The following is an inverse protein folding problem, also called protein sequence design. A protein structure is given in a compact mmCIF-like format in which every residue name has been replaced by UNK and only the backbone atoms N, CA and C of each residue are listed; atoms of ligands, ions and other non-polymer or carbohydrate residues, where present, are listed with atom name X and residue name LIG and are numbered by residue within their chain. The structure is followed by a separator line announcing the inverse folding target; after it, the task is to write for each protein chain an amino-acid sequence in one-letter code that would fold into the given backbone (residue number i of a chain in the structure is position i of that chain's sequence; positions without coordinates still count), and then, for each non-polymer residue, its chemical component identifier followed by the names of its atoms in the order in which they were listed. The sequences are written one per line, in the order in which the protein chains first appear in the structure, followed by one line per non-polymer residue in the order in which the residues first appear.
data_IF_530633026705
#
_entry.id   IF_530633026705
#
_cell.length_a   1.000
_cell.length_b   1.000
_cell.length_c   1.000
_cell.angle_alpha   90.00
_cell.angle_beta   90.00
_cell.angle_gamma   90.00
#
_symmetry.space_group_name_H-M   'P 1'
#
loop_
_entity.id
_entity.type
_entity.pdbx_description
1 polymer ?
#
# COMPACT_ATOMS: atom_id res chain seq x y z
N UNK A 1 -3.34 -12.64 -1.42
CA UNK A 1 -2.33 -12.07 -1.25
C UNK A 1 -2.21 -11.07 -0.53
N UNK A 2 -1.59 -10.85 0.84
CA UNK A 2 -1.39 -9.79 1.53
C UNK A 2 0.07 -8.48 1.20
N UNK A 3 -0.26 -7.49 1.49
CA UNK A 3 1.33 -6.83 0.96
C UNK A 3 1.00 -5.32 1.68
N UNK A 4 1.98 -4.83 1.96
CA UNK A 4 1.80 -3.41 2.50
C UNK A 4 2.18 -2.43 1.54
N UNK A 5 1.02 -1.49 1.23
CA UNK A 5 1.27 -0.68 0.51
C UNK A 5 1.89 1.02 0.90
N UNK A 6 2.72 1.34 0.74
CA UNK A 6 3.40 2.66 1.38
C UNK A 6 3.13 3.72 0.22
N UNK A 7 2.65 4.54 0.90
CA UNK A 7 2.44 5.95 0.18
C UNK A 7 3.39 6.73 0.28
N UNK A 8 4.28 7.98 -0.42
CA UNK A 8 5.01 8.63 0.34
C UNK A 8 5.00 10.29 -0.51
N UNK A 9 5.49 11.45 0.20
CA UNK A 9 4.85 12.49 0.31
C UNK A 9 5.71 13.26 -1.08
N UNK A 10 4.89 14.29 -2.09
CA UNK A 10 5.80 15.37 -2.91
C UNK A 10 6.95 15.00 -4.33
N UNK A 11 5.53 14.06 -4.85
CA UNK A 11 6.28 13.53 -6.13
C UNK A 11 5.89 14.62 -7.07
N UNK A 12 4.53 15.22 -7.27
CA UNK A 12 4.19 15.96 -8.24
C UNK A 12 4.27 17.27 -8.55
N UNK A 13 5.38 17.99 -7.22
CA UNK A 13 6.30 19.25 -7.65
C UNK A 13 7.76 19.30 -8.37
N UNK A 14 8.13 18.15 -8.66
CA UNK A 14 9.35 17.73 -9.19
C UNK A 14 9.42 17.23 -10.41
N UNK A 15 10.82 17.49 -11.08
CA UNK A 15 11.17 17.31 -12.08
C UNK A 15 11.04 15.20 -12.00
N UNK A 16 10.88 15.11 -13.23
CA UNK A 16 10.97 13.33 -13.27
C UNK A 16 12.52 12.92 -12.74
N UNK A 17 13.56 13.60 -13.01
CA UNK A 17 15.22 12.86 -12.34
C UNK A 17 15.09 13.53 -11.02
N UNK A 18 14.40 14.39 -10.04
CA UNK A 18 14.29 14.07 -8.91
C UNK A 18 13.41 13.72 -7.83
N UNK A 19 12.70 13.02 -8.62
CA UNK A 19 11.51 12.22 -8.55
C UNK A 19 12.37 10.56 -8.22
N UNK A 20 12.66 10.29 -9.25
CA UNK A 20 13.40 8.89 -9.65
C UNK A 20 14.41 8.90 -8.57
N UNK A 21 15.35 9.91 -8.46
CA UNK A 21 16.42 10.12 -7.18
C UNK A 21 15.73 9.99 -5.54
N UNK A 22 14.31 10.64 -5.12
CA UNK A 22 13.87 9.88 -4.32
C UNK A 22 13.40 8.93 -3.69
N UNK A 23 12.57 8.26 -4.98
CA UNK A 23 11.92 6.76 -4.53
C UNK A 23 13.40 5.96 -4.65
N UNK A 24 14.63 6.20 -5.16
CA UNK A 24 15.69 5.81 -4.65
C UNK A 24 16.25 5.33 -3.34
N UNK A 25 16.40 6.61 -2.88
CA UNK A 25 16.84 6.84 -1.70
C UNK A 25 15.75 6.29 -0.50
N UNK A 26 14.50 6.48 -0.83
CA UNK A 26 13.62 5.97 -0.32
C UNK A 26 13.62 4.28 0.03
N UNK A 27 13.38 3.95 -1.28
CA UNK A 27 13.88 1.90 -1.31
C UNK A 27 15.11 1.65 -0.33
N UNK A 28 16.14 2.35 -0.41
CA UNK A 28 17.14 2.06 0.04
C UNK A 28 16.94 2.47 1.55
N UNK A 29 16.21 3.14 2.00
CA UNK A 29 16.12 3.15 3.48
C UNK A 29 15.07 2.04 4.16
N UNK A 30 14.04 2.12 3.36
CA UNK A 30 13.23 0.94 3.22
C UNK A 30 13.83 -0.65 3.51
N UNK A 31 14.43 -1.07 2.63
CA UNK A 31 15.34 -2.30 2.12
C UNK A 31 16.28 -2.01 4.04
N UNK A 32 17.10 -0.91 4.21
CA UNK A 32 17.95 -1.29 5.55
C UNK A 32 17.01 -1.55 6.49
N UNK A 33 15.85 -0.67 6.58
CA UNK A 33 15.01 -0.92 7.80
C UNK A 33 14.52 -2.15 7.63
N UNK A 34 13.99 -2.60 6.93
CA UNK A 34 13.41 -3.89 6.67
C UNK A 34 14.60 -5.32 7.63
N UNK A 35 15.60 -5.27 6.33
CA UNK A 35 16.78 -5.56 6.59
C UNK A 35 17.20 -5.94 8.34
N UNK A 36 17.21 -4.69 9.00
CA UNK A 36 17.24 -4.76 10.34
C UNK A 36 16.82 -5.09 11.23
N UNK A 37 15.46 -5.40 10.60
CA UNK A 37 14.77 -6.18 11.31
C UNK A 37 14.46 -8.20 10.98
N UNK A 38 15.39 -8.16 10.31
CA UNK A 38 15.53 -9.79 9.13
C UNK A 38 13.96 -10.19 8.36
N UNK A 39 13.46 -9.22 8.39
CA UNK A 39 12.17 -9.02 7.27
C UNK A 39 12.36 -9.55 5.93
N UNK A 40 12.06 -10.91 5.54
CA UNK A 40 11.74 -10.79 3.54
C UNK A 40 10.62 -9.88 3.55
N UNK A 41 11.27 -9.52 2.35
CA UNK A 41 10.89 -8.60 1.46
C UNK A 41 11.06 -8.27 -0.02
N UNK A 42 9.69 -8.03 -0.51
CA UNK A 42 10.35 -7.32 -2.42
C UNK A 42 9.30 -6.44 -2.66
N UNK A 43 10.13 -5.54 -2.97
CA UNK A 43 9.72 -4.28 -3.48
C UNK A 43 8.98 -4.09 -4.65
N UNK A 44 7.59 -3.78 -4.95
CA UNK A 44 7.03 -3.38 -6.49
C UNK A 44 6.74 -1.76 -6.82
N UNK A 45 7.19 -0.84 -7.20
CA UNK A 45 7.30 0.25 -7.65
C UNK A 45 6.35 0.86 -8.34
N UNK A 46 5.03 1.34 -8.37
CA UNK A 46 3.84 1.39 -8.99
C UNK A 46 3.56 2.78 -9.26
N UNK A 47 3.49 3.83 -10.31
CA UNK A 47 3.26 5.07 -10.32
C UNK A 47 3.11 6.03 -9.34
N UNK A 48 3.75 6.38 -8.24
CA UNK A 48 3.76 6.99 -7.04
C UNK A 48 3.14 6.03 -5.73
N UNK A 49 3.32 4.73 -6.16
CA UNK A 49 3.30 4.16 -4.34
C UNK A 49 4.54 2.54 -4.39
N UNK A 50 4.82 2.59 -3.16
CA UNK A 50 5.62 0.82 -3.77
C UNK A 50 4.68 0.22 -2.68
N UNK A 51 4.43 -1.07 -3.35
CA UNK A 51 4.11 -2.59 -2.82
C UNK A 51 5.60 -3.31 -2.07
N UNK A 52 5.07 -3.66 -1.03
CA UNK A 52 6.03 -4.23 -0.35
C UNK A 52 5.12 -5.98 -0.06
N UNK A 53 5.72 -6.89 -0.92
CA UNK A 53 5.42 -8.26 -0.40
C UNK A 53 6.08 -9.04 0.48
N UNK A 54 6.03 -9.98 1.77
CA UNK A 54 6.54 -10.39 2.44
C UNK A 54 5.97 -11.14 3.25
N UNK A 55 7.02 -12.12 4.28
CA UNK A 55 6.16 -12.99 4.95
C UNK A 55 5.67 -12.43 6.22
N UNK A 56 5.98 -11.49 6.67
CA UNK A 56 5.10 -10.59 7.92
C UNK A 56 4.66 -8.98 7.39
N UNK A 57 3.31 -8.80 7.13
CA UNK A 57 2.72 -7.88 6.58
C UNK A 57 2.81 -7.15 7.70
N UNK A 58 2.52 -7.26 8.89
CA UNK A 58 2.19 -6.40 9.49
C UNK A 58 3.73 -5.90 10.68
N UNK A 59 4.69 -6.39 10.56
CA UNK A 59 6.27 -5.89 10.80
C UNK A 59 6.81 -5.10 10.34
N UNK A 60 6.93 -5.78 8.94
CA UNK A 60 6.69 -4.37 7.58
C UNK A 60 6.38 -3.47 7.26
N UNK A 61 5.08 -3.31 7.77
CA UNK A 61 4.17 -1.88 8.19
C UNK A 61 4.54 -1.17 8.95
N UNK A 62 4.71 -1.67 10.23
CA UNK A 62 5.31 -1.00 11.58
C UNK A 62 6.86 -0.59 11.07
N UNK A 63 7.45 -1.41 10.41
CA UNK A 63 8.80 -0.85 10.26
C UNK A 63 8.85 0.14 9.02
N UNK A 64 8.29 0.16 8.33
CA UNK A 64 7.91 1.51 7.09
C UNK A 64 7.80 2.05 7.60
N UNK A 65 6.72 2.61 8.35
CA UNK A 65 5.88 3.86 8.67
C UNK A 65 6.88 4.72 9.42
N UNK A 66 7.79 4.05 9.97
CA UNK A 66 9.01 4.75 11.06
C UNK A 66 9.92 5.58 9.80
N UNK A 67 9.87 5.31 8.52
CA UNK A 67 10.84 5.65 7.56
C UNK A 67 10.58 7.08 7.09
N UNK A 68 11.37 7.78 7.14
CA UNK A 68 11.14 9.28 6.68
C UNK A 68 10.59 9.18 5.50
N UNK A 69 9.71 10.29 5.06
CA UNK A 69 9.31 10.40 3.31
C UNK A 69 8.13 9.28 3.15
N UNK A 70 7.92 8.34 4.09
CA UNK A 70 7.08 7.38 4.43
C UNK A 70 5.68 8.31 4.74
N UNK A 71 4.63 9.21 4.03
CA UNK A 71 3.33 9.44 4.71
C UNK A 71 2.06 8.93 4.94
N UNK A 72 2.20 7.15 4.58
CA UNK A 72 1.22 6.54 5.29
C UNK A 72 1.62 5.05 4.56
N UNK A 73 1.11 4.52 5.69
CA UNK A 73 0.93 2.70 5.42
C UNK A 73 0.21 2.07 5.30
N UNK A 74 -0.09 0.82 4.88
CA UNK A 74 -1.54 0.03 4.54
C UNK A 74 -1.19 -1.32 4.74
N UNK A 75 -1.32 -2.09 5.32
CA UNK A 75 -1.73 -3.58 5.20
C UNK A 75 -2.81 -3.73 4.07
N UNK A 76 -2.31 -4.69 3.15
CA UNK A 76 -3.43 -4.91 2.13
C UNK A 76 -3.70 -5.96 1.49
N UNK A 77 -5.12 -6.52 0.74
CA UNK A 77 -5.30 -7.76 0.15
C UNK A 77 -5.11 -7.48 -1.16
N UNK A 78 -4.43 -8.29 -2.05
CA UNK A 78 -4.46 -7.91 -3.46
C UNK A 78 -5.80 -8.95 -4.19
N UNK A 79 -6.32 -8.49 -4.40
CA UNK A 79 -6.85 -9.04 -5.53
C UNK A 79 -7.47 -9.23 -7.06
N UNK A 80 -8.16 -9.93 -7.86
CA UNK A 80 -8.53 -9.68 -9.24
C UNK A 80 -9.06 -8.63 -9.05
N UNK A 81 -9.24 -7.05 -10.41
CA UNK A 81 -9.97 -6.65 -10.55
C UNK A 81 -11.69 -6.62 -10.93
N UNK A 82 -12.04 -7.76 -10.37
CA UNK A 82 -13.48 -8.38 -10.62
C UNK A 82 -14.32 -7.67 -9.50
N UNK A 83 -15.54 -6.52 -9.84
CA UNK A 83 -16.30 -6.46 -8.29
C UNK A 83 -16.81 -7.27 -7.47
N UNK A 84 -16.86 -8.20 -7.87
CA UNK A 84 -17.97 -9.62 -7.09
C UNK A 84 -16.38 -9.93 -6.12
N UNK A 85 -15.37 -10.30 -6.74
CA UNK A 85 -13.99 -10.54 -5.95
C UNK A 85 -13.63 -10.40 -5.48
N UNK A 86 -14.04 -8.55 -5.08
CA UNK A 86 -13.44 -7.34 -4.50
C UNK A 86 -14.50 -7.18 -3.66
N UNK A 87 -15.61 -7.25 -3.67
CA UNK A 87 -16.37 -7.13 -2.87
C UNK A 87 -16.91 -8.69 -1.69
N UNK A 88 -16.19 -9.46 -2.17
CA UNK A 88 -16.26 -10.96 -1.42
C UNK A 88 -15.03 -10.58 -0.21
N UNK A 89 -13.85 -10.14 -0.97
CA UNK A 89 -12.43 -9.75 -0.04
C UNK A 89 -12.57 -9.17 0.63
N UNK A 90 -13.49 -7.68 0.31
CA UNK A 90 -13.85 -6.68 1.39
C UNK A 90 -14.44 -7.25 2.52
N UNK A 91 -15.63 -7.88 2.62
CA UNK A 91 -16.16 -8.08 3.46
C UNK A 91 -15.59 -9.02 4.40
N UNK A 92 -15.00 -9.87 4.08
CA UNK A 92 -13.95 -10.85 4.97
C UNK A 92 -12.81 -10.26 5.42
N UNK A 93 -11.98 -9.15 4.70
CA UNK A 93 -11.53 -8.40 5.79
C UNK A 93 -12.22 -7.40 7.00
N UNK A 94 -13.78 -7.10 6.30
CA UNK A 94 -14.17 -6.51 7.26
C UNK A 94 -15.02 -6.87 8.46
N UNK A 95 -15.07 -8.12 8.41
CA UNK A 95 -15.52 -8.93 9.17
C UNK A 95 -14.66 -9.55 10.38
N UNK A 96 -13.58 -9.12 10.18
CA UNK A 96 -12.40 -9.21 11.27
C UNK A 96 -12.50 -7.76 12.26
N UNK A 97 -12.98 -7.13 12.01
CA UNK A 97 -13.15 -5.16 12.72
C UNK A 97 -14.22 -4.82 12.94
N UNK A 98 -15.35 -4.85 11.67
CA UNK A 98 -16.49 -4.69 11.35
C UNK A 98 -17.12 -4.97 12.80
N UNK A 99 -18.09 -4.62 13.94
CA UNK A 99 -19.22 -4.97 14.70
C UNK A 99 -20.51 -4.78 14.82
N UNK A 100 -21.54 -5.10 15.07
CA UNK A 100 -22.74 -4.50 15.06
C UNK A 100 -22.96 -3.63 15.66
N UNK A 101 -23.57 -2.18 15.26
CA UNK A 101 -23.84 -0.89 15.68
C UNK A 101 -22.70 -0.04 15.24
N UNK A 102 -21.41 -0.44 14.44
CA UNK A 102 -20.06 0.71 13.86
C UNK A 102 -20.99 0.90 12.82
N UNK A 103 -20.82 2.10 12.60
CA UNK A 103 -20.51 2.74 11.57
C UNK A 103 -19.33 2.62 9.59
N UNK A 104 -19.38 2.77 8.90
CA UNK A 104 -18.23 2.41 7.98
C UNK A 104 -18.38 3.23 6.77
N UNK A 105 -16.84 3.38 6.10
CA UNK A 105 -17.39 4.34 4.35
C UNK A 105 -16.20 3.65 3.74
N UNK A 106 -16.73 3.57 2.59
CA UNK A 106 -15.79 3.20 1.52
C UNK A 106 -15.41 4.09 0.84
N UNK A 107 -14.07 4.35 0.81
CA UNK A 107 -13.25 5.10 -0.02
C UNK A 107 -12.03 4.54 -1.31
N UNK A 108 -13.12 4.37 -2.37
CA UNK A 108 -12.75 3.68 -3.72
C UNK A 108 -11.42 4.99 -4.40
N UNK A 109 -10.31 4.81 -4.49
CA UNK A 109 -9.49 5.23 -5.84
C UNK A 109 -8.89 4.09 -6.73
N UNK A 110 -9.05 4.68 -8.05
CA UNK A 110 -8.87 3.84 -9.23
C UNK A 110 -7.07 4.66 -9.98
N UNK A 111 -6.73 4.04 -10.13
CA UNK A 111 -5.53 3.80 -11.34
C UNK A 111 -5.73 2.60 -12.61
N UNK A 112 -5.55 3.64 -13.79
CA UNK A 112 -5.52 2.84 -15.04
C UNK A 112 -6.38 1.83 -15.24
N UNK A 113 -7.52 2.32 -15.41
CA UNK A 113 -9.10 2.04 -15.58
C UNK A 113 -10.06 2.17 -16.19
N UNK A 114 -10.50 1.78 -18.01
CA UNK A 114 -12.13 2.22 -17.85
C UNK A 114 -12.85 0.83 -17.42
N UNK A 115 -13.90 1.48 -17.08
CA UNK A 115 -15.24 1.24 -16.53
C UNK A 115 -15.93 1.60 -15.42
N UNK A 116 -16.28 0.82 -14.03
CA UNK A 116 -17.00 1.32 -13.07
C UNK A 116 -16.23 2.00 -12.43
N UNK A 117 -16.98 3.32 -12.29
CA UNK A 117 -16.78 4.65 -11.62
C UNK A 117 -16.22 4.45 -10.11
N UNK A 118 -15.71 5.51 -9.48
CA UNK A 118 -15.16 5.21 -7.98
C UNK A 118 -16.60 5.81 -7.03
N UNK A 119 -17.42 5.87 -7.30
CA UNK A 119 -18.64 6.54 -6.91
C UNK A 119 -19.74 5.13 -7.05
N UNK A 120 -19.76 4.39 -8.14
CA UNK A 120 -19.86 2.99 -8.65
C UNK A 120 -18.95 2.26 -7.49
#
# INVERSE_FOLDING_TARGET
MELVLIRYGELFLKSEPVKRHFIGLLLRNLKKALDSKGLEHRFEVQRGRILVAGDDPGAIASTASRVFGVVDVSVSLRTDPNPERLCKSALSRAQESLKPGMSFAVRAKRQGVHGITSQE
#
